data_IF_543743031401
#
_entry.id   IF_543743031401
#
_cell.length_a   1.000
_cell.length_b   1.000
_cell.length_c   1.000
_cell.angle_alpha   90.00
_cell.angle_beta   90.00
_cell.angle_gamma   90.00
#
_symmetry.space_group_name_H-M   'P 1'
#
loop_
_entity.id
_entity.type
_entity.pdbx_description
1 polymer ?
#
# COMPACT_ATOMS: atom_id res chain seq x y z
N UNK A 1 0.88 20.15 14.44
CA UNK A 1 1.00 18.93 14.67
C UNK A 1 1.23 18.00 14.13
N UNK A 2 2.08 18.38 12.23
CA UNK A 2 1.31 17.55 11.57
C UNK A 2 2.05 16.37 10.94
N UNK A 3 3.78 16.88 11.38
CA UNK A 3 5.01 16.16 10.54
C UNK A 3 5.24 14.31 11.57
N UNK A 4 4.18 14.46 12.32
CA UNK A 4 4.41 12.43 12.81
C UNK A 4 2.72 12.14 12.41
N UNK A 5 1.80 12.85 11.84
CA UNK A 5 0.96 12.11 11.43
C UNK A 5 0.83 11.42 9.82
N UNK A 6 1.59 12.66 9.29
CA UNK A 6 2.14 12.38 8.22
C UNK A 6 2.81 11.63 7.60
N UNK A 7 3.85 11.15 8.68
CA UNK A 7 5.15 10.31 8.52
C UNK A 7 4.48 8.81 9.28
N UNK A 8 3.32 8.32 10.16
CA UNK A 8 2.42 7.42 9.87
C UNK A 8 1.41 7.37 9.27
N UNK A 9 1.03 8.42 8.19
CA UNK A 9 0.26 8.09 7.07
C UNK A 9 1.11 7.40 5.96
N UNK A 10 2.42 8.19 5.63
CA UNK A 10 3.20 7.43 4.68
C UNK A 10 3.50 6.31 4.88
N UNK A 11 3.86 5.29 5.91
CA UNK A 11 4.16 4.30 6.51
C UNK A 11 2.69 3.13 6.52
N UNK A 12 1.85 3.78 6.94
CA UNK A 12 0.39 3.24 7.09
C UNK A 12 -0.29 3.13 5.35
N UNK A 13 -0.02 3.80 4.51
CA UNK A 13 -0.23 3.70 3.20
C UNK A 13 0.83 2.82 2.20
N UNK A 14 1.74 2.75 2.58
CA UNK A 14 2.70 2.12 1.90
C UNK A 14 3.01 0.53 2.48
N UNK A 15 2.82 0.36 3.51
CA UNK A 15 3.08 -0.75 4.24
C UNK A 15 1.24 -1.53 5.07
N UNK A 16 0.71 -1.24 5.34
CA UNK A 16 -0.17 -1.16 5.53
C UNK A 16 -1.19 -2.24 4.49
N UNK A 17 -1.31 -2.04 3.18
CA UNK A 17 -2.21 -2.34 2.03
C UNK A 17 -0.98 -3.88 1.61
N UNK A 18 0.11 -3.78 1.66
CA UNK A 18 0.87 -4.96 1.71
C UNK A 18 1.23 -6.30 1.95
N UNK A 19 1.07 -5.70 3.72
CA UNK A 19 1.18 -6.76 4.64
C UNK A 19 -0.55 -7.52 4.60
N UNK A 20 -1.69 -6.65 4.74
CA UNK A 20 -2.90 -7.16 4.35
C UNK A 20 -3.02 -8.32 3.10
N UNK A 21 -2.28 -7.54 1.71
CA UNK A 21 -2.09 -9.04 0.73
C UNK A 21 -1.52 -9.99 0.71
N UNK A 22 -0.49 -10.07 1.27
CA UNK A 22 0.72 -10.98 1.98
C UNK A 22 -0.01 -11.91 2.91
N UNK A 23 -1.12 -11.76 4.01
CA UNK A 23 -1.44 -12.51 4.43
C UNK A 23 -2.65 -13.20 4.04
N UNK A 24 -3.29 -12.55 3.13
CA UNK A 24 -4.71 -12.67 2.68
C UNK A 24 -4.90 -13.27 1.54
N UNK A 25 -3.98 -12.81 0.52
CA UNK A 25 -3.99 -12.63 -1.29
C UNK A 25 -2.43 -13.67 -1.49
N UNK A 26 -2.20 -15.04 -1.42
CA UNK A 26 -1.23 -15.89 -2.34
C UNK A 26 -0.91 -15.68 -4.32
N UNK A 27 -1.40 -14.76 -4.98
CA UNK A 27 -0.70 -13.62 -5.87
C UNK A 27 -0.04 -12.97 -5.52
N UNK A 28 -0.20 -12.37 -4.33
CA UNK A 28 1.10 -10.83 -3.95
C UNK A 28 2.31 -11.31 -4.81
N UNK A 29 3.23 -10.59 -4.96
CA UNK A 29 4.70 -11.08 -5.53
C UNK A 29 5.52 -9.89 -5.12
N UNK A 30 6.62 -9.86 -5.96
CA UNK A 30 7.98 -9.11 -5.28
C UNK A 30 7.28 -7.27 -6.26
N UNK A 31 6.89 -7.74 -7.33
CA UNK A 31 7.18 -6.39 -8.27
C UNK A 31 5.77 -5.80 -7.77
N UNK A 32 4.42 -6.35 -7.35
CA UNK A 32 3.59 -6.01 -6.95
C UNK A 32 3.48 -5.21 -5.39
N UNK A 33 4.32 -5.55 -4.76
CA UNK A 33 4.68 -5.17 -3.22
C UNK A 33 5.57 -3.96 -3.27
N UNK A 34 6.54 -3.69 -4.34
CA UNK A 34 6.98 -2.74 -4.50
C UNK A 34 6.27 -2.00 -5.08
N UNK A 35 5.71 -1.83 -6.21
CA UNK A 35 4.48 -0.61 -7.03
C UNK A 35 4.01 -0.44 -5.67
N UNK A 36 3.27 -1.05 -4.71
CA UNK A 36 2.44 -0.78 -3.92
C UNK A 36 3.05 0.02 -2.67
N UNK A 37 4.29 -0.07 -2.06
CA UNK A 37 4.93 0.51 -0.91
C UNK A 37 5.67 2.02 -1.78
N UNK A 38 5.80 2.03 -3.20
CA UNK A 38 6.18 3.31 -3.81
C UNK A 38 4.95 4.02 -4.07
N UNK A 39 3.92 3.63 -4.83
CA UNK A 39 2.30 4.05 -4.77
C UNK A 39 2.01 4.85 -3.62
N UNK A 40 1.82 3.83 -2.28
CA UNK A 40 1.53 4.37 -1.31
C UNK A 40 1.97 5.51 -0.65
N UNK A 41 3.43 5.48 -0.34
CA UNK A 41 4.27 6.65 -0.27
C UNK A 41 4.42 7.78 -0.81
N UNK A 42 4.45 7.82 -2.37
CA UNK A 42 4.55 8.85 -3.43
C UNK A 42 2.90 9.57 -3.30
N UNK A 43 1.91 8.75 -2.87
CA UNK A 43 1.00 9.35 -2.89
C UNK A 43 0.35 10.17 -1.61
N UNK A 44 0.94 9.93 -0.79
CA UNK A 44 0.85 10.82 0.79
C UNK A 44 1.75 12.08 0.44
N UNK A 45 3.01 12.09 -0.18
CA UNK A 45 4.04 13.36 -0.51
C UNK A 45 3.13 13.60 -1.18
N UNK A 46 2.38 13.57 -2.76
CA UNK A 46 1.72 13.73 -3.47
C UNK A 46 0.60 14.59 -3.01
N UNK A 47 -0.21 14.08 -1.81
CA UNK A 47 -1.62 14.64 -1.20
C UNK A 47 -1.11 15.87 0.20
N UNK A 48 0.40 15.77 0.52
CA UNK A 48 0.24 16.69 2.08
C UNK A 48 1.29 17.74 1.21
N UNK A 49 1.91 17.59 0.44
CA UNK A 49 3.22 18.58 0.32
C UNK A 49 3.07 19.28 -1.30
N UNK A 50 1.97 18.81 -1.98
CA UNK A 50 2.13 19.39 -3.60
C UNK A 50 0.48 19.79 -3.31
N UNK A 51 0.72 21.72 -3.48
CA UNK A 51 -0.80 22.07 -3.69
C UNK A 51 -1.39 22.48 -5.29
N UNK A 52 -2.13 21.46 -5.36
CA UNK A 52 -2.95 20.84 -6.59
C UNK A 52 -4.20 21.42 -6.96
N UNK A 53 -4.65 21.99 -5.71
CA UNK A 53 -6.53 22.81 -5.47
C UNK A 53 -5.92 24.25 -5.13
N UNK A 54 -5.87 24.91 -6.51
CA UNK A 54 -5.98 26.30 -6.22
C UNK A 54 -4.76 27.36 -4.92
N UNK A 55 -3.65 26.48 -5.35
CA UNK A 55 -2.66 26.92 -4.40
C UNK A 55 -2.56 26.35 -2.75
N UNK A 56 -3.50 25.60 -2.81
CA UNK A 56 -3.51 24.54 -1.48
C UNK A 56 -3.39 23.07 -1.62
N UNK A 57 -2.96 22.59 -0.80
CA UNK A 57 -3.01 20.92 -0.84
C UNK A 57 -4.26 20.18 -0.84
N UNK A 58 -3.74 19.12 -1.49
CA UNK A 58 -5.40 18.28 -1.33
C UNK A 58 -5.94 18.07 -0.42
N UNK A 59 -4.58 17.86 1.09
CA UNK A 59 -5.18 17.39 2.28
C UNK A 59 -5.81 18.57 2.89
N UNK A 60 -5.12 19.75 2.33
CA UNK A 60 -6.24 20.85 3.22
C UNK A 60 -7.35 21.46 2.47
N UNK A 61 -7.71 21.22 0.89
CA UNK A 61 -8.56 21.64 0.39
C UNK A 61 -9.69 20.69 0.83
N UNK A 62 -9.52 18.98 0.76
CA UNK A 62 -10.56 18.14 1.10
C UNK A 62 -10.94 18.16 2.12
N UNK A 63 -9.67 18.00 3.09
CA UNK A 63 -9.89 17.32 4.78
C UNK A 63 -9.73 15.92 4.71
N UNK A 64 -10.03 15.11 3.60
CA UNK A 64 -9.50 14.32 3.91
C UNK A 64 -8.19 13.35 4.28
N UNK A 65 -8.17 12.43 4.93
CA UNK A 65 -6.67 11.88 5.38
C UNK A 65 -5.86 11.03 4.71
N UNK A 66 -4.96 11.42 4.46
CA UNK A 66 -3.58 11.41 3.03
C UNK A 66 -3.63 9.89 3.09
N UNK A 67 -3.35 8.76 4.07
CA UNK A 67 -3.48 7.79 4.80
C UNK A 67 -4.13 6.59 4.04
N UNK A 68 -5.58 7.40 4.35
CA UNK A 68 -6.80 6.51 3.67
C UNK A 68 -7.12 6.42 2.08
N UNK A 69 -6.49 7.26 1.50
CA UNK A 69 -6.50 7.56 -0.05
C UNK A 69 -5.50 6.75 -0.57
N UNK A 70 -4.11 6.65 0.31
CA UNK A 70 -2.63 6.28 0.03
C UNK A 70 -3.11 4.70 0.09
N UNK A 71 -3.89 4.34 0.77
CA UNK A 71 -3.90 2.84 1.22
C UNK A 71 -4.62 1.88 0.20
N UNK A 72 -5.97 2.98 -0.60
CA UNK A 72 -6.76 2.15 -1.15
C UNK A 72 -5.49 2.53 -2.76
N UNK A 73 -4.98 3.03 -3.43
CA UNK A 73 -3.57 3.59 -4.32
C UNK A 73 -3.20 2.43 -4.36
N UNK A 74 -2.38 2.34 -3.08
CA UNK A 74 -1.33 1.18 -2.93
C UNK A 74 -1.83 -0.15 -2.89
N UNK A 75 -2.96 -0.51 -2.68
CA UNK A 75 -3.86 -1.43 -2.79
C UNK A 75 -4.05 -1.90 -4.22
N UNK A 76 -4.74 -0.86 -4.76
CA UNK A 76 -4.99 -0.98 -6.41
C UNK A 76 -3.90 -1.35 -7.41
N UNK A 77 -2.69 -0.83 -6.52
CA UNK A 77 -1.07 -0.89 -7.51
C UNK A 77 -0.75 -2.10 -7.50
N UNK A 78 -0.67 -2.36 -5.93
CA UNK A 78 -0.25 -4.10 -5.50
C UNK A 78 -0.91 -4.67 -5.89
N UNK A 79 -2.78 -4.76 -6.48
CA UNK A 79 -3.36 -6.21 -7.05
C UNK A 79 -3.08 -5.78 -8.82
N UNK A 80 -3.34 -4.49 -9.54
CA UNK A 80 -2.70 -4.32 -10.86
C UNK A 80 -1.50 -4.86 -11.03
N UNK A 81 -0.16 -4.71 -10.70
CA UNK A 81 0.97 -4.82 -10.68
C UNK A 81 1.35 -6.49 -10.75
N UNK A 82 0.68 -6.93 -9.43
CA UNK A 82 0.91 -8.81 -9.21
C UNK A 82 -0.09 -9.47 -9.92
N UNK A 83 -1.16 -9.01 -11.16
CA UNK A 83 -1.76 -9.69 -12.18
C UNK A 83 -0.90 -9.48 -13.29
N UNK A 84 -0.59 -8.06 -13.51
CA UNK A 84 0.39 -8.13 -14.68
C UNK A 84 1.58 -8.42 -14.86
N UNK A 85 2.38 -8.51 -14.00
CA UNK A 85 3.76 -8.88 -13.50
C UNK A 85 3.68 -11.12 -13.28
N UNK A 86 4.76 -11.81 -13.46
CA UNK A 86 5.04 -12.55 -13.15
C UNK A 86 4.35 -13.27 -12.12
N UNK A 87 3.96 -14.87 -11.89
CA UNK A 87 3.47 -15.53 -10.89
C UNK A 87 4.55 -15.17 -9.17
N UNK A 88 3.84 -15.23 -8.59
CA UNK A 88 5.07 -15.80 -6.95
C UNK A 88 5.93 -17.04 -7.38
N UNK A 89 6.84 -17.22 -6.91
CA UNK A 89 7.68 -18.29 -7.09
C UNK A 89 6.95 -19.60 -6.26
N UNK A 90 6.90 -21.06 -6.89
CA UNK A 90 6.19 -22.27 -5.95
C UNK A 90 6.73 -22.33 -4.52
N UNK A 91 7.88 -21.85 -4.54
CA UNK A 91 8.33 -21.24 -2.88
C UNK A 91 7.42 -20.89 -2.09
N UNK A 92 7.80 -19.35 -2.64
CA UNK A 92 6.63 -19.15 -1.95
C UNK A 92 5.19 -19.30 -2.04
N UNK A 93 4.65 -20.07 -2.43
CA UNK A 93 3.15 -20.66 -2.94
C UNK A 93 3.35 -21.58 -1.33
N UNK A 94 4.29 -22.42 -1.49
CA UNK A 94 4.16 -23.46 -0.41
C UNK A 94 4.36 -22.72 0.95
N UNK A 95 5.31 -21.65 1.05
CA UNK A 95 5.44 -21.43 1.98
C UNK A 95 3.84 -20.58 2.71
N UNK A 96 3.58 -19.93 1.55
CA UNK A 96 1.90 -19.36 2.18
C UNK A 96 0.57 -20.33 2.75
N UNK A 97 0.89 -21.38 1.98
CA UNK A 97 -0.21 -22.38 2.02
C UNK A 97 0.07 -23.04 3.36
N UNK A 98 1.39 -23.42 3.73
CA UNK A 98 2.17 -24.04 4.96
C UNK A 98 1.01 -22.83 6.50
N UNK A 99 1.76 -21.88 6.39
CA UNK A 99 1.78 -20.55 7.51
C UNK A 99 0.11 -20.83 7.35
N UNK A 100 -0.77 -20.52 6.49
CA UNK A 100 -1.98 -20.43 6.04
C UNK A 100 -2.83 -21.51 6.77
N UNK A 101 -2.32 -22.92 6.50
CA UNK A 101 -2.33 -24.24 7.11
C UNK A 101 -2.41 -24.72 8.92
N UNK A 102 -1.65 -23.79 8.88
CA UNK A 102 -0.92 -23.68 10.25
C UNK A 102 -2.32 -22.82 11.09
N UNK A 103 -3.35 -23.46 11.56
CA UNK A 103 -4.21 -23.16 12.52
C UNK A 103 -3.65 -22.78 14.02
N UNK A 104 -3.46 -21.47 14.41
CA UNK A 104 -3.10 -21.19 15.39
C UNK A 104 -3.87 -21.68 16.65
N UNK A 105 -3.87 -22.64 16.99
CA UNK A 105 -4.47 -23.69 18.43
C UNK A 105 -3.69 -23.43 19.12
#
# INVERSE_FOLDING_TARGET
>A
MNLVSDAWAGLGSAFGPIVVCSLFWKRTNFAGAVAGIVSGGLTVLIWDYIPLVGGQTIAAATGIYSLLVGFFISLVCIVAASLCTKAPSEEILVEFNKVSSENFE
#
